data_IF_777960619926
#
_entry.id   IF_777960619926
#
_cell.length_a   1.000
_cell.length_b   1.000
_cell.length_c   1.000
_cell.angle_alpha   90.00
_cell.angle_beta   90.00
_cell.angle_gamma   90.00
#
_symmetry.space_group_name_H-M   'P 1'
#
loop_
_entity.id
_entity.type
_entity.pdbx_description
1 polymer ?
#
# COMPACT_ATOMS: atom_id res chain seq x y z
N UNK A 1 -27.03 6.64 16.66
CA UNK A 1 -25.91 7.28 16.12
C UNK A 1 -24.69 7.78 16.75
N UNK A 2 -23.67 7.75 17.01
CA UNK A 2 -22.96 8.54 17.67
C UNK A 2 -22.73 9.77 17.63
N UNK A 3 -23.05 10.93 18.42
CA UNK A 3 -23.65 12.39 18.15
C UNK A 3 -22.24 12.83 17.62
N UNK A 4 -21.29 12.62 17.65
CA UNK A 4 -19.63 13.01 17.75
C UNK A 4 -18.65 12.73 16.19
N UNK A 5 -19.69 12.00 15.50
CA UNK A 5 -18.78 11.60 14.02
C UNK A 5 -19.81 12.09 12.98
N UNK A 6 -19.16 12.45 12.01
CA UNK A 6 -19.52 12.54 10.83
C UNK A 6 -20.25 11.21 10.35
N UNK A 7 -21.28 11.45 9.19
CA UNK A 7 -21.67 9.98 8.56
C UNK A 7 -20.57 9.78 7.23
N UNK A 8 -19.69 10.72 6.68
CA UNK A 8 -18.42 10.77 5.78
C UNK A 8 -17.78 11.38 6.00
N UNK A 9 -16.24 11.72 5.88
CA UNK A 9 -15.65 12.94 5.38
C UNK A 9 -15.15 12.75 4.01
N UNK A 10 -14.79 14.01 3.43
CA UNK A 10 -14.30 14.55 2.12
C UNK A 10 -13.20 15.15 1.70
N UNK A 11 -12.50 15.35 0.72
CA UNK A 11 -11.49 16.41 0.74
C UNK A 11 -12.32 18.14 0.79
N UNK A 12 -13.21 18.43 0.25
CA UNK A 12 -13.65 19.46 -0.10
C UNK A 12 -15.27 19.00 -0.52
N UNK A 13 -15.87 20.48 -0.81
CA UNK A 13 -17.23 21.01 -1.19
C UNK A 13 -17.24 20.37 -3.00
N UNK A 14 -16.04 20.43 -3.11
CA UNK A 14 -16.25 19.79 -4.67
C UNK A 14 -15.88 18.80 -4.95
N UNK A 15 -15.27 18.09 -4.30
CA UNK A 15 -14.93 16.51 -4.11
C UNK A 15 -16.41 15.42 -4.37
N UNK A 16 -17.78 15.97 -3.52
CA UNK A 16 -18.86 15.62 -3.29
C UNK A 16 -19.11 15.23 -5.06
N UNK A 17 -19.64 13.70 -5.08
CA UNK A 17 -20.51 13.24 -6.02
C UNK A 17 -22.52 13.52 -5.36
N UNK A 18 -22.35 14.57 -5.89
CA UNK A 18 -23.86 15.55 -5.92
C UNK A 18 -25.19 14.52 -6.61
N UNK A 19 -24.55 13.89 -7.58
CA UNK A 19 -25.71 12.76 -8.41
C UNK A 19 -25.73 11.80 -7.49
N UNK A 20 -24.91 11.47 -7.38
CA UNK A 20 -24.88 10.33 -6.05
C UNK A 20 -25.64 10.36 -5.08
N UNK A 21 -25.69 11.37 -4.26
CA UNK A 21 -26.59 11.95 -3.42
C UNK A 21 -27.99 12.02 -3.71
N UNK A 22 -28.02 12.72 -4.80
CA UNK A 22 -29.24 12.88 -5.69
C UNK A 22 -30.16 11.26 -5.25
N UNK A 23 -29.63 10.58 -6.17
CA UNK A 23 -29.75 9.07 -6.68
C UNK A 23 -29.77 8.20 -5.04
N UNK A 24 -29.67 8.92 -3.80
CA UNK A 24 -29.57 8.19 -2.48
C UNK A 24 -30.85 8.95 -2.08
N UNK A 25 -31.77 9.87 -2.45
CA UNK A 25 -33.08 10.08 -2.26
C UNK A 25 -32.54 11.84 -1.07
N UNK A 26 -31.38 12.12 -1.23
CA UNK A 26 -31.30 13.68 -0.44
C UNK A 26 -32.03 14.65 -1.44
N UNK A 27 -32.56 15.46 -1.09
CA UNK A 27 -33.66 16.73 -2.13
C UNK A 27 -32.53 18.17 -1.11
N UNK A 28 -32.40 18.10 0.15
CA UNK A 28 -31.78 19.47 0.16
C UNK A 28 -30.31 19.32 0.97
N UNK A 29 -29.44 20.40 0.75
CA UNK A 29 -28.02 20.32 1.37
C UNK A 29 -27.79 21.59 2.13
N UNK A 30 -27.78 21.51 3.53
CA UNK A 30 -27.34 23.02 4.30
C UNK A 30 -25.62 22.57 4.67
N UNK A 31 -25.51 24.06 4.50
CA UNK A 31 -23.57 24.42 3.97
C UNK A 31 -23.14 25.20 5.28
N UNK A 32 -22.38 25.28 6.02
CA UNK A 32 -21.65 26.05 6.50
C UNK A 32 -20.86 26.84 5.58
N UNK A 33 -20.56 28.27 5.65
CA UNK A 33 -19.59 29.01 5.08
C UNK A 33 -18.51 28.90 5.61
N UNK A 34 -17.85 29.33 6.38
CA UNK A 34 -17.00 30.05 6.82
C UNK A 34 -15.74 28.55 7.36
N UNK A 35 -14.26 28.73 6.51
CA UNK A 35 -13.31 27.40 6.35
C UNK A 35 -14.63 25.90 5.60
N UNK A 36 -15.51 26.21 5.24
CA UNK A 36 -16.32 25.07 4.86
C UNK A 36 -16.22 25.30 3.23
N UNK A 37 -16.72 26.74 2.52
CA UNK A 37 -17.04 27.16 1.62
C UNK A 37 -15.71 28.27 0.97
N UNK A 38 -15.54 28.72 1.81
CA UNK A 38 -14.15 29.76 1.69
C UNK A 38 -13.23 29.75 2.79
N UNK A 39 -12.11 30.03 3.22
CA UNK A 39 -11.22 30.72 3.75
C UNK A 39 -12.42 31.38 5.18
N UNK A 40 -12.25 31.78 6.28
CA UNK A 40 -12.39 32.35 7.34
C UNK A 40 -12.86 33.74 6.85
N UNK A 41 -13.73 34.68 7.06
CA UNK A 41 -14.03 35.41 6.92
C UNK A 41 -13.92 36.22 4.67
N UNK A 42 -13.70 35.04 3.91
CA UNK A 42 -13.68 35.57 2.62
C UNK A 42 -15.23 35.75 1.71
N UNK A 43 -15.53 35.85 0.85
CA UNK A 43 -16.46 36.47 0.35
C UNK A 43 -16.45 35.12 -1.04
N UNK A 44 -17.58 35.02 -1.62
CA UNK A 44 -18.14 33.76 -2.87
C UNK A 44 -17.07 33.92 -3.70
N UNK A 45 -16.58 32.80 -4.25
CA UNK A 45 -15.76 32.85 -5.21
C UNK A 45 -16.13 32.27 -6.65
N UNK A 46 -15.98 32.67 -7.96
CA UNK A 46 -16.26 32.29 -8.93
C UNK A 46 -17.06 30.22 -9.29
N UNK A 47 -16.19 29.34 -8.76
CA UNK A 47 -16.22 28.49 -8.29
C UNK A 47 -17.45 27.77 -7.19
N UNK A 48 -17.36 28.83 -6.21
CA UNK A 48 -18.83 28.24 -5.29
C UNK A 48 -20.12 28.78 -6.01
N UNK A 49 -20.47 30.15 -6.63
CA UNK A 49 -21.23 30.14 -7.60
C UNK A 49 -22.25 29.27 -8.60
N UNK A 50 -20.57 28.78 -8.83
CA UNK A 50 -21.18 27.85 -10.63
C UNK A 50 -21.75 26.75 -9.62
N UNK A 51 -20.96 26.13 -8.43
CA UNK A 51 -21.65 25.05 -7.45
C UNK A 51 -22.82 24.99 -7.54
N UNK A 52 -23.43 26.09 -6.35
CA UNK A 52 -24.97 26.75 -6.07
C UNK A 52 -25.45 26.62 -7.65
N UNK A 53 -25.21 26.91 -8.45
CA UNK A 53 -25.81 27.27 -10.31
C UNK A 53 -25.95 25.39 -10.25
N UNK A 54 -25.16 24.32 -10.04
CA UNK A 54 -24.88 23.30 -10.42
C UNK A 54 -25.79 22.78 -9.62
N UNK A 55 -25.55 22.84 -7.86
CA UNK A 55 -26.63 21.61 -7.07
C UNK A 55 -28.30 22.69 -7.57
N UNK A 56 -28.89 23.75 -8.05
CA UNK A 56 -30.07 24.35 -8.55
C UNK A 56 -30.64 23.45 -9.81
N UNK A 57 -29.92 22.77 -10.54
CA UNK A 57 -30.14 22.80 -11.80
C UNK A 57 -30.16 21.26 -11.25
N UNK A 58 -30.08 21.14 -10.42
CA UNK A 58 -29.92 19.06 -10.08
C UNK A 58 -31.25 18.94 -9.34
N UNK A 59 -31.50 20.35 -8.99
CA UNK A 59 -32.96 20.39 -8.30
C UNK A 59 -32.64 19.65 -6.57
N UNK A 60 -31.77 20.48 -6.18
CA UNK A 60 -31.35 20.38 -4.70
C UNK A 60 -31.90 21.42 -4.18
N UNK A 61 -32.78 21.69 -3.04
CA UNK A 61 -32.55 22.88 -2.63
C UNK A 61 -31.72 23.28 -1.44
N UNK A 62 -30.92 24.60 -0.98
CA UNK A 62 -29.64 24.77 -0.48
C UNK A 62 -30.10 25.52 0.24
N UNK A 63 -29.19 25.55 1.60
CA UNK A 63 -29.25 26.79 2.82
C UNK A 63 -28.07 26.81 3.57
N UNK A 64 -27.53 28.01 3.83
CA UNK A 64 -26.19 28.46 4.32
C UNK A 64 -27.12 28.47 5.99
N UNK A 65 -26.06 27.80 6.82
CA UNK A 65 -26.12 27.73 8.35
C UNK A 65 -24.99 28.41 8.84
N UNK A 66 -25.07 29.68 9.20
CA UNK A 66 -24.01 30.11 10.00
C UNK A 66 -24.10 30.88 11.13
N UNK A 67 -22.65 30.57 11.78
CA UNK A 67 -22.54 31.58 13.43
C UNK A 67 -22.74 33.56 13.01
N UNK A 68 -21.98 33.55 11.30
CA UNK A 68 -21.97 34.90 11.27
C UNK A 68 -23.04 35.91 11.54
N UNK A 69 -23.00 37.21 11.44
CA UNK A 69 -23.84 38.37 11.27
C UNK A 69 -24.55 38.21 10.02
N UNK A 70 -25.94 38.82 9.81
CA UNK A 70 -27.07 38.63 8.78
C UNK A 70 -26.66 39.49 7.80
N UNK A 71 -25.58 40.41 8.17
CA UNK A 71 -25.02 41.34 6.89
C UNK A 71 -23.59 40.65 6.03
N UNK A 72 -23.02 39.83 6.59
CA UNK A 72 -22.20 38.69 6.09
C UNK A 72 -22.42 38.11 5.56
N UNK A 73 -23.12 37.01 6.03
CA UNK A 73 -24.01 36.18 5.25
C UNK A 73 -24.63 36.39 4.03
N UNK A 74 -25.71 37.88 4.39
CA UNK A 74 -26.44 38.40 2.96
C UNK A 74 -25.33 39.02 1.66
N UNK A 75 -24.02 39.73 2.37
CA UNK A 75 -23.14 39.35 1.18
C UNK A 75 -22.54 38.45 0.78
N UNK A 76 -22.35 37.50 1.41
CA UNK A 76 -21.74 36.08 0.48
C UNK A 76 -23.04 35.44 -0.30
N UNK A 77 -24.07 35.82 -0.05
CA UNK A 77 -25.68 35.39 -0.64
C UNK A 77 -25.66 35.81 -1.73
N UNK A 78 -25.08 36.77 -2.02
CA UNK A 78 -25.32 38.40 -3.09
C UNK A 78 -25.64 37.35 -4.92
N UNK A 79 -24.38 36.27 -5.18
CA UNK A 79 -24.89 35.81 -6.43
C UNK A 79 -25.36 34.49 -5.87
N UNK A 80 -25.00 33.64 -4.63
CA UNK A 80 -25.74 32.81 -4.72
C UNK A 80 -27.10 32.10 -4.63
N UNK A 81 -27.97 33.50 -4.48
CA UNK A 81 -29.19 33.90 -3.29
C UNK A 81 -29.95 32.15 -3.20
N UNK A 82 -29.50 31.51 -2.24
CA UNK A 82 -30.34 30.98 -1.40
C UNK A 82 -30.82 31.13 -0.35
N UNK A 83 -31.40 30.19 0.58
CA UNK A 83 -31.74 30.70 2.07
C UNK A 83 -30.56 30.50 2.64
N UNK A 84 -30.80 31.11 3.81
CA UNK A 84 -30.04 31.13 5.32
C UNK A 84 -30.21 31.63 6.46
N UNK A 85 -29.80 31.29 7.47
CA UNK A 85 -29.56 31.34 8.76
C UNK A 85 -28.90 32.09 9.31
N UNK A 86 -28.41 32.96 9.67
CA UNK A 86 -27.64 33.84 10.55
C UNK A 86 -27.76 33.65 11.81
N UNK A 87 -26.47 33.86 12.64
CA UNK A 87 -26.72 33.89 14.09
C UNK A 87 -26.98 32.61 14.73
N UNK A 88 -26.71 31.32 14.06
CA UNK A 88 -27.41 30.38 14.04
C UNK A 88 -26.77 29.25 15.32
N UNK A 89 -26.63 30.34 15.96
CA UNK A 89 -25.81 29.58 17.65
C UNK A 89 -25.72 27.72 17.58
N UNK A 90 -24.38 27.64 16.61
CA UNK A 90 -24.20 26.16 16.56
C UNK A 90 -23.35 25.61 17.40
N UNK A 91 -23.70 24.86 18.16
CA UNK A 91 -24.69 23.54 17.55
C UNK A 91 -25.96 23.31 18.18
N UNK A 92 -26.67 24.23 18.83
CA UNK A 92 -28.25 24.33 19.03
C UNK A 92 -29.15 23.56 17.92
N UNK A 93 -30.01 22.45 18.36
CA UNK A 93 -30.79 22.56 17.39
C UNK A 93 -32.02 22.94 17.00
N UNK A 94 -32.35 23.94 17.52
CA UNK A 94 -33.48 24.98 17.21
C UNK A 94 -33.20 25.49 15.72
N UNK A 95 -32.04 25.80 15.76
CA UNK A 95 -31.75 26.17 14.15
C UNK A 95 -31.43 26.02 12.89
N UNK A 96 -31.26 24.27 12.74
CA UNK A 96 -30.96 23.00 12.46
C UNK A 96 -32.40 22.63 12.08
N UNK A 97 -33.28 22.73 13.31
CA UNK A 97 -34.88 22.16 12.84
C UNK A 97 -35.64 23.25 12.11
N UNK A 98 -35.15 24.58 12.38
CA UNK A 98 -35.91 25.69 10.93
C UNK A 98 -35.27 26.06 10.32
N UNK A 99 -33.76 25.37 9.67
CA UNK A 99 -33.89 25.00 8.09
C UNK A 99 -34.20 23.91 7.87
N UNK A 100 -34.77 23.08 8.18
CA UNK A 100 -35.19 21.73 7.75
C UNK A 100 -36.66 21.96 7.00
N UNK A 101 -37.59 23.05 7.92
CA UNK A 101 -39.06 23.71 8.00
C UNK A 101 -38.67 24.79 7.00
N UNK A 102 -37.79 25.28 6.99
CA UNK A 102 -37.41 26.36 5.33
C UNK A 102 -37.14 25.74 4.17
N UNK A 103 -36.82 24.72 4.00
CA UNK A 103 -36.00 23.94 3.45
C UNK A 103 -37.44 22.88 2.82
N UNK A 104 -38.67 22.68 3.68
CA UNK A 104 -39.69 22.19 3.63
C UNK A 104 -39.07 20.80 2.70
N UNK A 105 -38.57 19.97 3.62
CA UNK A 105 -38.08 18.53 3.40
C UNK A 105 -38.03 17.80 4.72
N UNK A 106 -38.13 16.73 4.82
CA UNK A 106 -37.59 15.47 6.04
C UNK A 106 -36.46 15.55 6.32
N UNK A 107 -36.09 15.29 7.48
CA UNK A 107 -34.74 15.06 8.37
C UNK A 107 -33.84 14.09 7.77
N UNK A 108 -34.34 12.87 7.04
CA UNK A 108 -33.82 11.95 6.29
C UNK A 108 -33.28 12.11 4.90
N UNK A 109 -34.01 13.39 4.23
CA UNK A 109 -33.90 13.89 2.79
C UNK A 109 -32.59 15.30 2.54
N UNK A 110 -32.45 15.33 3.62
CA UNK A 110 -31.38 16.72 3.92
C UNK A 110 -30.01 16.14 4.20
N UNK A 111 -28.95 16.56 3.73
CA UNK A 111 -27.48 16.38 4.25
C UNK A 111 -26.65 17.70 4.90
N UNK A 112 -26.15 17.70 5.60
CA UNK A 112 -25.24 19.24 6.41
C UNK A 112 -24.07 18.85 5.65
N UNK A 113 -23.58 19.69 5.00
CA UNK A 113 -21.84 19.92 4.80
C UNK A 113 -21.17 20.79 5.72
N UNK A 114 -20.15 20.52 6.35
CA UNK A 114 -19.31 21.49 7.50
C UNK A 114 -17.78 21.28 7.48
N UNK A 115 -17.39 21.76 8.32
CA UNK A 115 -15.78 21.85 8.88
C UNK A 115 -15.36 21.27 10.15
N UNK A 116 -16.59 21.69 11.18
CA UNK A 116 -15.96 21.74 12.52
C UNK A 116 -17.19 20.42 12.98
N UNK A 117 -16.38 20.04 13.98
CA UNK A 117 -16.90 18.79 14.56
C UNK A 117 -17.78 19.33 15.82
N UNK A 118 -17.54 20.04 16.72
CA UNK A 118 -18.52 20.21 17.55
C UNK A 118 -19.32 21.70 17.77
N UNK A 119 -19.36 21.97 16.19
CA UNK A 119 -20.70 22.95 15.75
C UNK A 119 -21.22 21.78 15.13
N UNK A 120 -21.33 21.88 13.44
CA UNK A 120 -21.61 21.36 11.91
C UNK A 120 -22.48 20.10 12.45
N UNK A 121 -21.24 19.22 12.35
CA UNK A 121 -21.44 17.68 12.62
C UNK A 121 -22.40 16.94 14.14
N UNK A 122 -21.78 17.88 15.31
CA UNK A 122 -23.23 17.48 16.63
C UNK A 122 -24.50 17.95 16.49
N UNK A 123 -24.17 19.25 15.68
CA UNK A 123 -25.33 19.76 15.60
C UNK A 123 -26.36 19.01 14.63
N UNK A 124 -25.78 18.66 13.52
CA UNK A 124 -26.69 17.97 12.52
C UNK A 124 -27.23 16.56 13.27
N UNK A 125 -26.08 15.87 13.65
CA UNK A 125 -26.43 14.61 14.33
C UNK A 125 -27.55 14.55 15.11
N UNK A 126 -27.37 15.59 16.33
CA UNK A 126 -28.00 15.82 17.23
C UNK A 126 -29.58 15.78 16.37
N UNK A 127 -30.03 16.59 15.75
CA UNK A 127 -31.53 16.40 14.59
C UNK A 127 -31.61 15.70 13.66
N UNK A 128 -30.73 14.49 13.81
CA UNK A 128 -31.06 13.10 13.25
C UNK A 128 -30.77 13.40 11.49
N UNK A 129 -29.86 14.37 11.69
CA UNK A 129 -29.23 14.72 9.74
C UNK A 129 -27.81 14.29 9.75
N UNK A 130 -28.05 13.43 8.75
CA UNK A 130 -26.88 13.19 8.33
C UNK A 130 -26.00 14.45 7.95
N UNK A 131 -24.61 14.04 8.21
CA UNK A 131 -23.46 15.12 8.08
C UNK A 131 -22.19 14.40 7.25
N UNK A 132 -21.64 15.60 6.40
CA UNK A 132 -20.38 15.40 5.78
C UNK A 132 -19.55 16.26 6.35
N UNK A 133 -18.44 15.87 6.90
CA UNK A 133 -17.12 16.78 7.21
C UNK A 133 -16.54 16.92 6.01
N UNK A 134 -16.51 18.33 5.44
CA UNK A 134 -15.20 18.74 4.82
C UNK A 134 -13.73 19.23 5.65
N UNK A 135 -12.69 19.06 4.67
CA UNK A 135 -11.22 19.36 4.80
C UNK A 135 -11.84 21.21 5.56
N UNK A 136 -10.77 21.20 6.80
CA UNK A 136 -11.22 22.83 6.77
C UNK A 136 -9.81 23.34 6.06
N UNK A 137 -10.56 24.80 5.06
CA UNK A 137 -10.29 25.60 4.76
C UNK A 137 -9.45 26.72 5.33
N UNK A 138 -8.40 26.90 5.66
CA UNK A 138 -7.08 28.08 6.08
C UNK A 138 -6.60 28.99 4.81
N UNK A 139 -6.10 30.44 5.30
CA UNK A 139 -5.70 31.15 4.60
C UNK A 139 -3.89 30.53 4.89
N UNK A 140 -3.15 30.76 3.85
CA UNK A 140 -1.95 30.40 3.94
C UNK A 140 -1.17 31.35 5.11
N UNK A 141 -1.54 32.03 5.83
CA UNK A 141 -1.28 33.06 6.74
C UNK A 141 -1.42 32.27 8.25
N UNK A 142 -1.95 31.91 8.54
CA UNK A 142 -2.94 31.01 9.37
C UNK A 142 -1.79 30.23 10.20
N UNK A 143 -1.18 30.46 10.74
CA UNK A 143 0.16 29.81 11.32
C UNK A 143 -0.92 29.46 12.58
N UNK A 144 -1.38 29.75 13.52
CA UNK A 144 -1.72 28.80 14.72
C UNK A 144 -3.05 28.71 14.64
N UNK A 145 -2.88 27.00 15.10
CA UNK A 145 -4.34 26.45 14.83
C UNK A 145 -5.03 26.69 16.04
N UNK A 146 -6.59 26.83 16.86
CA UNK A 146 -7.19 27.27 17.96
C UNK A 146 -6.73 25.28 19.14
N UNK A 147 -6.96 25.78 20.08
CA UNK A 147 -7.44 24.81 20.76
C UNK A 147 -8.10 23.70 20.68
N UNK A 148 -9.40 24.34 19.94
CA UNK A 148 -10.63 23.52 20.17
C UNK A 148 -10.12 22.72 18.73
N UNK A 149 -9.45 23.41 17.89
CA UNK A 149 -9.29 22.28 16.78
C UNK A 149 -8.34 21.14 16.79
N UNK A 150 -7.45 21.47 17.89
CA UNK A 150 -6.26 20.42 18.72
C UNK A 150 -7.34 19.67 18.53
N UNK A 151 -8.14 19.56 19.47
CA UNK A 151 -9.12 18.45 20.19
C UNK A 151 -9.63 17.83 18.96
N UNK A 152 -10.80 18.32 18.09
CA UNK A 152 -11.34 17.77 16.65
C UNK A 152 -10.38 16.84 16.00
N UNK A 153 -9.03 17.76 15.61
CA UNK A 153 -8.20 16.49 15.16
C UNK A 153 -7.55 15.51 15.90
N UNK A 154 -7.37 15.26 16.73
CA UNK A 154 -7.33 13.82 17.77
C UNK A 154 -8.64 13.09 17.93
N UNK A 155 -9.73 13.58 18.35
CA UNK A 155 -10.76 13.17 18.22
C UNK A 155 -10.99 11.98 16.55
N UNK A 156 -11.21 12.87 15.55
CA UNK A 156 -10.55 12.28 13.89
C UNK A 156 -9.62 11.26 13.66
N UNK A 157 -8.74 11.36 14.28
CA UNK A 157 -7.43 10.37 14.33
C UNK A 157 -7.82 9.16 15.09
N UNK A 158 -8.63 9.32 16.03
CA UNK A 158 -9.52 8.28 16.63
C UNK A 158 -9.98 7.55 16.10
N UNK A 159 -11.24 8.58 15.17
CA UNK A 159 -12.63 8.08 14.36
C UNK A 159 -11.52 7.16 13.35
N UNK A 160 -10.56 7.47 12.43
CA UNK A 160 -9.72 7.06 11.27
C UNK A 160 -9.66 5.85 11.81
N UNK A 161 -8.64 5.15 13.19
CA UNK A 161 -8.34 4.16 13.92
C UNK A 161 -9.32 2.91 13.82
N UNK A 162 -10.91 3.16 14.11
CA UNK A 162 -11.73 2.68 14.16
C UNK A 162 -12.67 2.40 13.05
N UNK A 163 -12.30 2.49 11.81
CA UNK A 163 -13.20 2.39 10.84
C UNK A 163 -14.43 1.47 10.32
N UNK A 164 -13.92 -0.17 11.19
CA UNK A 164 -14.65 -1.19 11.20
C UNK A 164 -16.15 -0.77 11.85
N UNK A 165 -16.22 0.42 12.77
CA UNK A 165 -17.22 0.88 13.49
C UNK A 165 -18.34 1.42 12.88
N UNK A 166 -18.09 2.47 11.67
CA UNK A 166 -18.48 3.66 11.77
C UNK A 166 -19.01 3.81 9.66
N UNK A 167 -18.30 3.11 8.95
CA UNK A 167 -18.83 3.13 7.70
C UNK A 167 -20.09 2.63 7.03
N UNK A 168 -21.13 3.46 7.14
CA UNK A 168 -22.47 2.67 6.73
C UNK A 168 -22.59 3.91 5.98
N UNK A 169 -22.27 5.03 5.50
CA UNK A 169 -22.40 6.00 4.45
C UNK A 169 -21.59 5.56 3.62
N UNK A 170 -22.27 5.60 1.76
CA UNK A 170 -21.65 4.93 0.92
C UNK A 170 -20.62 5.90 0.53
N UNK A 171 -19.50 5.47 -0.56
CA UNK A 171 -18.71 6.82 -0.77
C UNK A 171 -19.20 7.72 -1.58
N UNK A 172 -19.33 8.17 -1.59
CA UNK A 172 -19.51 10.27 -2.15
C UNK A 172 -18.88 10.98 -2.88
N UNK A 173 -17.53 10.42 -2.52
CA UNK A 173 -16.90 11.34 -3.24
C UNK A 173 -16.48 10.88 -4.90
N UNK A 174 -16.69 12.02 -5.74
CA UNK A 174 -16.83 12.14 -7.22
C UNK A 174 -15.43 10.89 -7.83
N UNK A 175 -15.60 10.02 -8.96
CA UNK A 175 -14.71 9.49 -9.40
C UNK A 175 -13.78 10.32 -10.38
N UNK A 176 -12.88 10.75 -9.90
CA UNK A 176 -11.96 11.52 -11.22
C UNK A 176 -11.57 10.67 -12.09
N UNK A 177 -11.73 10.41 -13.11
CA UNK A 177 -11.29 9.83 -14.29
C UNK A 177 -9.51 10.47 -14.49
N UNK A 178 -9.50 11.15 -13.62
CA UNK A 178 -7.87 12.03 -13.36
C UNK A 178 -7.19 11.91 -12.34
N UNK A 179 -7.34 11.25 -11.28
CA UNK A 179 -6.78 10.83 -10.26
C UNK A 179 -6.50 9.17 -10.67
N UNK A 180 -5.15 9.01 -10.26
CA UNK A 180 -3.96 8.22 -10.10
C UNK A 180 -5.09 7.70 -7.90
N UNK A 181 -5.66 7.15 -8.13
CA UNK A 181 -5.99 6.80 -6.44
C UNK A 181 -4.18 6.69 -6.04
N UNK A 182 -4.29 7.87 -5.14
CA UNK A 182 -3.20 8.19 -4.67
C UNK A 182 -4.13 7.61 -3.27
N UNK A 183 -3.82 6.19 -2.79
CA UNK A 183 -3.52 5.45 -2.11
C UNK A 183 -3.74 6.59 -0.99
N UNK A 184 -4.50 6.91 0.03
CA UNK A 184 -4.14 7.67 1.15
C UNK A 184 -2.97 6.92 2.05
N UNK A 185 -1.94 7.32 2.05
CA UNK A 185 -0.71 6.52 2.18
C UNK A 185 -0.83 6.36 4.14
N UNK A 186 -0.95 5.39 4.28
CA UNK A 186 -1.44 4.66 5.87
C UNK A 186 -0.74 5.67 6.65
N UNK A 187 -1.22 6.05 8.01
CA UNK A 187 0.02 7.13 8.80
C UNK A 187 0.96 6.13 9.40
N UNK A 188 1.48 5.24 8.97
CA UNK A 188 2.84 4.08 8.89
C UNK A 188 3.60 5.09 8.06
N UNK A 189 3.24 5.29 6.87
CA UNK A 189 4.07 5.83 5.84
C UNK A 189 4.15 7.47 5.72
N UNK A 190 3.59 7.83 6.77
CA UNK A 190 3.32 9.49 7.29
C UNK A 190 4.22 10.42 7.93
N UNK A 191 4.61 8.72 9.13
CA UNK A 191 5.05 9.05 10.00
C UNK A 191 5.78 7.92 10.67
N UNK A 192 7.71 8.05 10.79
CA UNK A 192 8.69 7.04 10.83
C UNK A 192 7.88 6.60 12.06
N UNK A 193 7.66 6.91 13.67
CA UNK A 193 7.14 6.46 14.59
C UNK A 193 5.87 5.09 14.24
N UNK A 194 5.04 5.54 13.52
CA UNK A 194 3.80 5.22 13.14
C UNK A 194 4.08 3.78 12.79
N UNK A 195 5.27 4.04 11.76
CA UNK A 195 5.64 2.61 10.76
C UNK A 195 6.19 1.74 11.52
N UNK A 196 7.26 2.27 12.67
CA UNK A 196 7.60 1.41 13.45
C UNK A 196 6.60 0.71 14.66
N UNK A 197 5.90 1.28 14.61
CA UNK A 197 4.90 0.36 15.72
C UNK A 197 4.03 -0.31 14.39
N UNK A 198 3.63 -0.55 13.25
CA UNK A 198 2.73 -1.12 12.55
C UNK A 198 3.75 -2.97 11.87
N UNK A 199 5.17 -1.90 12.03
CA UNK A 199 6.03 -3.31 12.17
C UNK A 199 6.13 -4.16 13.30
N UNK A 200 6.52 -3.63 14.08
CA UNK A 200 6.35 -4.09 15.38
C UNK A 200 4.91 -4.96 15.76
N UNK A 201 3.73 -4.40 15.43
CA UNK A 201 2.25 -4.93 15.32
C UNK A 201 2.54 -6.28 14.60
N UNK A 202 3.40 -6.02 13.14
CA UNK A 202 2.63 -7.22 12.47
C UNK A 202 4.08 -8.56 12.99
N UNK A 203 5.13 -8.04 13.19
CA UNK A 203 6.31 -8.80 13.84
C UNK A 203 5.42 -9.73 14.84
N UNK A 204 5.03 -9.16 16.01
CA UNK A 204 4.52 -10.09 16.88
C UNK A 204 3.44 -11.09 16.83
N UNK A 205 2.41 -10.60 15.67
CA UNK A 205 1.01 -11.24 15.05
C UNK A 205 2.03 -12.32 14.32
N UNK A 206 3.27 -12.04 13.53
CA UNK A 206 3.55 -13.50 12.95
C UNK A 206 4.42 -14.25 13.64
N UNK A 207 5.13 -14.06 14.80
CA UNK A 207 5.34 -14.76 16.04
C UNK A 207 4.21 -15.81 16.80
N UNK A 208 3.25 -14.95 17.26
CA UNK A 208 2.10 -15.72 17.75
C UNK A 208 1.58 -16.68 16.27
N UNK A 209 1.36 -16.29 15.35
CA UNK A 209 1.21 -17.26 14.01
C UNK A 209 2.15 -18.58 14.05
N UNK A 210 2.77 -18.38 13.95
CA UNK A 210 3.85 -18.92 14.08
C UNK A 210 4.11 -19.98 15.27
N UNK A 211 3.86 -19.94 16.19
CA UNK A 211 3.68 -20.44 17.85
C UNK A 211 2.85 -21.41 17.31
N UNK A 212 1.63 -20.71 17.18
CA UNK A 212 0.20 -21.68 17.21
C UNK A 212 -0.07 -22.18 15.56
N UNK A 213 0.98 -22.35 14.75
CA UNK A 213 0.70 -23.28 14.17
C UNK A 213 1.54 -24.15 14.15
N UNK A 214 1.10 -25.66 13.96
CA UNK A 214 2.04 -26.77 13.83
C UNK A 214 2.72 -26.85 12.76
N UNK A 215 3.96 -26.09 12.05
CA UNK A 215 4.54 -26.03 11.31
C UNK A 215 6.21 -26.14 12.01
N UNK A 216 6.63 -27.20 11.09
CA UNK A 216 8.21 -27.78 11.65
C UNK A 216 8.88 -26.85 10.92
N UNK A 217 9.83 -25.94 11.40
CA UNK A 217 10.47 -24.99 10.86
C UNK A 217 12.35 -25.99 10.37
N UNK A 218 12.77 -26.51 9.60
CA UNK A 218 14.09 -26.40 8.77
C UNK A 218 15.10 -25.54 9.72
N UNK A 219 16.16 -26.48 10.73
CA UNK A 219 17.16 -24.94 11.74
C UNK A 219 18.19 -26.81 11.54
N UNK A 220 18.22 -27.99 11.26
CA UNK A 220 19.07 -28.42 11.55
C UNK A 220 20.05 -28.19 10.50
N UNK A 221 21.35 -28.37 10.65
CA UNK A 221 22.69 -28.30 9.66
C UNK A 221 23.47 -29.35 9.75
N UNK A 222 24.02 -29.82 8.27
CA UNK A 222 24.63 -31.27 8.40
C UNK A 222 26.45 -30.49 7.39
N UNK A 223 27.37 -30.85 7.94
CA UNK A 223 28.56 -30.32 7.13
C UNK A 223 29.01 -30.33 5.92
N UNK A 224 28.75 -32.41 5.81
CA UNK A 224 28.78 -33.24 4.57
C UNK A 224 27.29 -32.44 3.52
N UNK A 225 28.01 -32.74 2.44
CA UNK A 225 27.17 -32.25 1.34
C UNK A 225 25.96 -33.16 1.17
N UNK A 226 24.95 -33.78 0.37
CA UNK A 226 24.15 -34.67 0.26
C UNK A 226 24.87 -34.90 -1.46
N UNK A 227 24.40 -36.14 -1.77
CA UNK A 227 25.48 -36.27 -2.86
C UNK A 227 24.89 -35.62 -4.17
N UNK A 228 23.70 -35.33 -4.28
CA UNK A 228 23.31 -35.02 -5.78
C UNK A 228 23.09 -33.56 -5.74
N UNK A 229 23.52 -33.12 -6.64
CA UNK A 229 22.88 -31.54 -7.15
C UNK A 229 21.72 -31.47 -8.05
N UNK A 230 20.61 -30.76 -7.30
CA UNK A 230 19.66 -30.75 -8.10
C UNK A 230 19.00 -29.23 -8.64
N UNK A 231 19.70 -28.44 -8.58
CA UNK A 231 20.28 -27.16 -8.94
C UNK A 231 20.85 -26.39 -8.69
N UNK A 232 22.11 -25.49 -9.21
CA UNK A 232 23.15 -24.35 -8.76
C UNK A 232 22.57 -23.25 -9.79
N UNK A 233 23.11 -21.99 -8.63
CA UNK A 233 23.13 -20.78 -9.78
C UNK A 233 24.19 -19.64 -8.69
N UNK A 234 24.49 -18.63 -9.70
CA UNK A 234 25.67 -18.09 -9.33
C UNK A 234 25.24 -16.56 -9.84
N UNK A 235 25.63 -15.27 -8.73
CA UNK A 235 25.07 -14.18 -9.29
C UNK A 235 26.05 -13.03 -8.96
N UNK A 236 26.62 -12.52 -9.76
CA UNK A 236 27.86 -11.47 -9.14
C UNK A 236 26.60 -10.08 -8.38
N UNK A 237 27.35 -9.64 -7.52
CA UNK A 237 26.81 -9.32 -6.52
C UNK A 237 26.85 -7.43 -6.68
N UNK A 238 27.84 -6.89 -6.89
CA UNK A 238 28.58 -6.00 -6.91
C UNK A 238 28.31 -5.44 -8.07
N UNK A 239 27.39 -4.47 -8.24
CA UNK A 239 26.97 -3.77 -9.60
C UNK A 239 27.52 -2.08 -9.77
N UNK A 240 28.64 -1.52 -11.10
CA UNK A 240 28.75 -0.35 -11.52
C UNK A 240 28.09 0.35 -12.13
N UNK A 241 28.11 1.72 -12.08
CA UNK A 241 27.64 3.08 -13.21
C UNK A 241 27.72 4.33 -11.97
N UNK A 242 27.34 5.28 -13.07
CA UNK A 242 27.54 6.21 -12.80
C UNK A 242 27.10 7.01 -11.16
N UNK A 243 25.88 6.31 -10.91
CA UNK A 243 25.32 6.44 -9.83
C UNK A 243 24.62 5.61 -8.77
N UNK A 244 25.90 4.65 -8.91
CA UNK A 244 25.85 3.61 -7.87
C UNK A 244 27.33 3.81 -6.85
N UNK A 245 26.53 4.26 -5.69
CA UNK A 245 27.78 3.55 -4.61
C UNK A 245 28.50 2.79 -3.96
N UNK A 246 29.78 2.29 -4.53
CA UNK A 246 30.18 1.22 -4.07
C UNK A 246 30.43 0.56 -2.62
N UNK A 247 30.50 2.27 -1.80
CA UNK A 247 30.11 1.30 -0.48
C UNK A 247 28.94 0.71 -0.04
N UNK A 248 27.47 0.73 -0.72
CA UNK A 248 26.07 0.57 -0.33
C UNK A 248 26.76 -1.28 -1.06
N UNK A 249 27.38 -0.95 -2.08
CA UNK A 249 27.37 -2.59 -3.05
C UNK A 249 28.16 -3.22 -2.27
N UNK A 250 29.63 -3.25 -1.53
CA UNK A 250 30.07 -3.98 -0.74
C UNK A 250 28.83 -4.07 0.42
N UNK A 251 28.90 -3.35 0.98
CA UNK A 251 27.88 -3.64 2.09
C UNK A 251 26.57 -4.59 1.84
N UNK A 252 26.41 -4.17 0.91
CA UNK A 252 25.28 -5.16 0.14
C UNK A 252 25.64 -7.15 0.15
N UNK A 253 26.87 -7.18 -0.79
CA UNK A 253 27.51 -8.30 -0.49
C UNK A 253 28.11 -8.66 0.58
N UNK A 254 28.40 -8.04 1.71
CA UNK A 254 28.71 -8.61 3.18
C UNK A 254 27.52 -9.01 4.04
N UNK A 255 26.18 -8.26 3.87
CA UNK A 255 24.92 -8.94 4.59
C UNK A 255 24.61 -9.92 4.26
N UNK A 256 24.56 -9.86 2.32
CA UNK A 256 24.07 -11.43 1.94
C UNK A 256 24.92 -12.41 2.62
N UNK A 257 26.81 -12.33 2.49
CA UNK A 257 27.13 -13.28 2.68
C UNK A 257 27.12 -14.01 4.40
N UNK A 258 26.72 -12.74 5.46
CA UNK A 258 26.11 -12.90 7.21
C UNK A 258 25.15 -13.56 6.78
N UNK A 259 23.48 -13.31 6.18
CA UNK A 259 22.72 -14.06 6.63
C UNK A 259 23.23 -15.22 5.61
N UNK A 260 23.59 -15.95 4.44
CA UNK A 260 24.09 -16.67 3.97
C UNK A 260 24.47 -17.92 4.90
N UNK A 261 25.72 -17.45 5.62
CA UNK A 261 26.16 -18.10 6.18
C UNK A 261 25.01 -18.80 7.47
N UNK A 262 23.79 -17.85 7.93
CA UNK A 262 23.10 -18.31 8.90
C UNK A 262 22.13 -19.80 8.41
N UNK A 263 22.02 -19.39 6.81
CA UNK A 263 21.17 -20.12 5.83
C UNK A 263 22.07 -21.86 5.47
N UNK A 264 23.53 -21.76 5.19
CA UNK A 264 24.30 -22.41 4.40
C UNK A 264 24.34 -23.65 5.52
N UNK A 265 24.18 -25.01 4.78
CA UNK A 265 24.11 -26.38 5.00
C UNK A 265 22.91 -26.74 5.84
N UNK A 266 21.80 -26.00 5.78
CA UNK A 266 20.34 -26.64 6.54
C UNK A 266 19.81 -27.77 5.39
N UNK A 267 19.49 -28.41 6.17
CA UNK A 267 18.88 -29.93 5.70
C UNK A 267 17.36 -29.33 6.05
N UNK A 268 16.60 -29.54 4.77
CA UNK A 268 15.30 -29.86 5.09
C UNK A 268 14.33 -31.06 4.78
N UNK A 269 14.05 -31.57 5.99
CA UNK A 269 13.69 -33.00 5.91
C UNK A 269 12.23 -32.97 5.32
N UNK A 270 11.77 -34.11 4.72
CA UNK A 270 10.22 -34.23 4.49
C UNK A 270 9.09 -33.70 5.90
N UNK A 271 8.08 -32.67 4.61
CA UNK A 271 7.72 -32.11 5.82
C UNK A 271 7.66 -31.22 6.72
N UNK A 272 9.25 -30.23 6.63
CA UNK A 272 9.98 -29.16 7.12
C UNK A 272 9.66 -28.32 6.33
N UNK A 273 9.55 -26.82 6.84
CA UNK A 273 9.69 -25.84 5.86
C UNK A 273 10.53 -24.86 6.28
N UNK A 274 11.15 -24.46 5.30
CA UNK A 274 12.10 -23.44 5.18
C UNK A 274 11.36 -22.10 5.69
N UNK A 275 11.98 -21.12 6.66
CA UNK A 275 11.68 -19.96 6.45
C UNK A 275 12.98 -18.74 6.84
N UNK A 276 12.98 -18.16 5.58
CA UNK A 276 13.99 -17.12 5.48
C UNK A 276 14.40 -16.18 6.69
N UNK A 277 13.55 -16.18 7.50
CA UNK A 277 13.74 -15.02 9.23
C UNK A 277 13.85 -15.95 9.96
N UNK A 278 13.68 -16.95 10.51
CA UNK A 278 13.69 -18.06 11.22
C UNK A 278 15.05 -18.44 11.58
N UNK A 279 15.64 -18.79 10.20
CA UNK A 279 17.36 -18.97 10.08
C UNK A 279 18.58 -17.74 10.44
N UNK A 280 17.57 -16.68 9.31
CA UNK A 280 18.43 -15.77 9.68
C UNK A 280 18.38 -14.21 10.87
N UNK A 281 17.15 -14.62 11.24
CA UNK A 281 17.02 -13.93 12.45
C UNK A 281 16.91 -12.29 11.85
N UNK A 282 16.66 -11.47 13.24
CA UNK A 282 16.42 -9.99 13.69
C UNK A 282 17.68 -9.50 12.71
N UNK A 283 17.75 -8.17 11.88
CA UNK A 283 18.72 -7.53 11.42
C UNK A 283 18.78 -6.37 12.34
N UNK A 284 20.19 -6.40 12.68
CA UNK A 284 20.32 -5.03 13.58
C UNK A 284 21.88 -5.04 13.39
N UNK A 285 22.81 -3.59 13.95
CA UNK A 285 23.98 -3.11 14.05
C UNK A 285 24.91 -4.24 14.87
N UNK A 286 24.33 -4.14 15.76
CA UNK A 286 24.82 -5.46 16.91
C UNK A 286 25.16 -6.63 15.84
N UNK A 287 24.67 -7.57 15.45
CA UNK A 287 24.68 -8.74 14.67
C UNK A 287 25.60 -8.23 13.40
N UNK A 288 26.20 -7.49 13.35
CA UNK A 288 27.41 -6.53 12.25
C UNK A 288 26.63 -6.33 10.96
N UNK A 289 25.41 -5.97 10.85
CA UNK A 289 24.88 -6.05 9.90
C UNK A 289 25.02 -4.41 8.92
N UNK A 290 25.21 -4.07 7.94
CA UNK A 290 25.65 -2.65 7.62
C UNK A 290 24.82 -1.86 6.94
N UNK A 291 24.89 -0.57 6.73
CA UNK A 291 24.18 0.20 5.61
C UNK A 291 24.07 -0.46 3.91
N UNK A 292 23.39 -1.41 3.25
CA UNK A 292 23.68 -1.45 2.48
C UNK A 292 22.56 -0.59 1.09
N UNK A 293 22.04 -0.83 0.30
CA UNK A 293 20.92 -1.02 -1.03
C UNK A 293 19.85 -1.13 -0.76
N UNK A 294 18.90 -0.40 -0.44
CA UNK A 294 17.19 -0.42 0.05
C UNK A 294 16.81 0.21 -1.03
N UNK A 295 15.55 -0.28 -1.71
CA UNK A 295 14.40 0.94 -2.13
C UNK A 295 13.31 0.55 -1.21
N UNK A 296 13.16 2.07 -0.42
CA UNK A 296 11.88 2.88 0.15
C UNK A 296 11.49 4.23 -0.88
N UNK A 297 10.39 3.49 -0.55
CA UNK A 297 9.56 5.04 -1.29
C UNK A 297 9.51 5.13 -2.83
N UNK A 298 9.98 4.34 -3.41
CA UNK A 298 10.23 4.02 -4.88
C UNK A 298 12.02 4.36 -5.31
N UNK A 299 12.61 4.86 -4.04
CA UNK A 299 13.54 5.86 -4.20
C UNK A 299 15.49 4.53 -3.69
N UNK A 300 15.75 4.75 -4.51
CA UNK A 300 17.10 4.02 -3.73
C UNK A 300 17.85 4.41 -2.88
N UNK A 301 18.24 4.39 -1.50
CA UNK A 301 18.88 4.62 -0.66
C UNK A 301 19.68 4.00 0.18
N UNK A 302 20.28 4.06 1.13
CA UNK A 302 21.35 3.69 2.08
C UNK A 302 20.05 2.93 3.64
N UNK A 303 19.96 1.43 3.44
CA UNK A 303 19.40 1.40 4.61
C UNK A 303 19.89 -0.57 5.40
N UNK A 304 19.56 -0.17 6.66
CA UNK A 304 20.45 -1.83 7.75
C UNK A 304 20.32 -2.89 6.46
N UNK A 305 20.56 -3.96 6.28
CA UNK A 305 20.60 -4.89 5.69
C UNK A 305 20.27 -4.88 4.23
N UNK A 306 20.44 -4.19 3.73
CA UNK A 306 20.44 -3.99 2.36
C UNK A 306 21.12 -5.03 1.74
N UNK A 307 20.43 -5.78 0.49
CA UNK A 307 20.41 -6.40 -0.40
C UNK A 307 19.85 -8.35 -0.13
N UNK A 308 18.90 -8.38 0.54
CA UNK A 308 18.76 -9.50 1.08
C UNK A 308 17.93 -10.08 0.52
N UNK A 309 17.00 -9.44 -0.54
CA UNK A 309 15.95 -9.62 -1.66
C UNK A 309 16.65 -10.20 -2.61
N UNK A 310 17.99 -10.01 -2.72
CA UNK A 310 18.68 -11.02 -3.28
C UNK A 310 19.13 -12.24 -3.02
N UNK A 311 19.30 -12.40 -1.36
CA UNK A 311 19.32 -13.76 -1.21
C UNK A 311 18.14 -14.39 -1.62
N UNK A 312 17.28 -14.18 -0.76
CA UNK A 312 15.87 -14.46 -1.12
C UNK A 312 15.53 -14.80 -2.88
N UNK A 313 15.83 -13.84 -3.22
CA UNK A 313 15.60 -14.41 -4.74
C UNK A 313 16.66 -15.35 -5.33
N UNK A 314 17.74 -15.62 -4.97
CA UNK A 314 18.65 -16.38 -5.14
C UNK A 314 18.05 -17.94 -4.63
N UNK A 315 17.79 -17.79 -3.80
CA UNK A 315 16.97 -19.25 -3.01
C UNK A 315 15.46 -19.41 -3.75
N UNK A 316 14.69 -18.30 -4.16
CA UNK A 316 13.41 -19.09 -4.63
C UNK A 316 14.00 -19.57 -6.41
N UNK A 317 14.81 -18.99 -6.83
CA UNK A 317 15.32 -19.53 -7.97
C UNK A 317 15.66 -21.07 -8.00
N UNK A 318 16.24 -21.33 -6.55
CA UNK A 318 16.85 -22.80 -7.06
C UNK A 318 15.47 -23.74 -6.20
N UNK A 319 14.38 -23.10 -5.67
CA UNK A 319 13.21 -23.77 -5.07
C UNK A 319 12.21 -24.01 -6.70
N UNK A 320 12.01 -23.03 -7.80
CA UNK A 320 11.75 -23.47 -8.66
C UNK A 320 12.19 -24.24 -9.75
N UNK A 321 13.69 -24.92 -9.31
CA UNK A 321 13.95 -25.65 -10.30
C UNK A 321 13.85 -27.36 -9.58
N UNK A 322 13.21 -26.78 -8.41
CA UNK A 322 12.93 -28.49 -7.63
C UNK A 322 11.39 -28.75 -7.45
N UNK A 323 10.92 -29.98 -6.99
CA UNK A 323 9.38 -30.52 -6.41
C UNK A 323 9.10 -29.46 -5.34
N UNK A 324 9.92 -28.75 -4.93
CA UNK A 324 9.66 -28.14 -3.15
C UNK A 324 8.45 -27.38 -4.02
N UNK A 325 7.70 -27.27 -2.80
CA UNK A 325 6.61 -26.57 -3.17
C UNK A 325 6.41 -24.75 -2.08
N UNK A 326 6.39 -23.74 -3.06
CA UNK A 326 6.79 -22.35 -1.90
C UNK A 326 5.56 -22.01 -1.59
N UNK A 327 5.70 -21.93 -0.16
CA UNK A 327 4.17 -21.46 0.70
C UNK A 327 4.17 -20.61 1.32
N UNK A 328 5.27 -19.52 0.80
CA UNK A 328 5.09 -17.81 1.24
C UNK A 328 5.64 -16.89 0.06
N UNK A 329 5.24 -16.54 -0.83
CA UNK A 329 6.10 -15.43 -1.17
C UNK A 329 5.25 -14.22 -1.68
N UNK A 330 6.44 -13.12 -1.86
CA UNK A 330 5.96 -11.57 -2.17
C UNK A 330 6.55 -11.20 -3.60
N UNK A 331 5.88 -11.00 -4.73
CA UNK A 331 6.46 -10.44 -5.46
C UNK A 331 6.92 -8.93 -5.36
N UNK A 332 7.88 -8.32 -6.08
CA UNK A 332 8.10 -7.00 -6.66
C UNK A 332 7.26 -6.52 -7.50
N UNK A 333 6.67 -5.60 -6.92
CA UNK A 333 5.90 -4.63 -7.53
C UNK A 333 6.55 -3.65 -8.70
N UNK A 334 8.19 -3.54 -8.93
CA UNK A 334 8.85 -2.85 -9.57
C UNK A 334 9.70 -3.44 -9.99
N UNK A 335 9.56 -2.89 -11.61
CA UNK A 335 10.98 -2.93 -12.31
C UNK A 335 12.21 -2.07 -12.82
N UNK A 336 13.23 -2.14 -11.65
CA UNK A 336 14.44 -1.83 -11.42
C UNK A 336 15.38 -1.34 -12.09
N UNK A 337 15.63 -2.46 -13.18
CA UNK A 337 16.56 -2.22 -14.11
C UNK A 337 16.19 -2.69 -15.55
N UNK A 338 16.80 -2.13 -16.81
CA UNK A 338 16.50 -2.98 -17.96
C UNK A 338 17.60 -3.83 -18.04
N UNK A 339 16.64 -4.82 -18.79
CA UNK A 339 17.14 -6.47 -19.31
C UNK A 339 18.95 -6.51 -19.88
N UNK A 340 18.52 -5.74 -20.46
CA UNK A 340 20.38 -5.74 -21.23
C UNK A 340 20.77 -6.84 -21.65
N UNK A 341 19.83 -7.51 -22.32
CA UNK A 341 19.79 -8.71 -23.51
C UNK A 341 19.75 -10.31 -22.82
N UNK A 342 20.10 -10.31 -21.48
CA UNK A 342 19.51 -11.13 -20.09
C UNK A 342 19.12 -11.12 -19.07
N UNK A 343 17.81 -11.54 -19.53
CA UNK A 343 16.94 -11.25 -18.37
C UNK A 343 16.48 -12.92 -17.73
N UNK A 344 17.79 -12.81 -16.30
CA UNK A 344 17.50 -13.70 -15.84
C UNK A 344 17.19 -13.52 -13.89
N UNK A 345 16.73 -13.71 -13.31
CA UNK A 345 15.77 -15.46 -13.25
C UNK A 345 14.48 -14.32 -13.68
N UNK A 346 13.58 -14.15 -15.30
CA UNK A 346 12.51 -13.90 -15.43
C UNK A 346 11.73 -13.10 -14.86
N UNK A 347 12.19 -12.43 -13.89
CA UNK A 347 11.39 -11.60 -13.10
C UNK A 347 10.66 -12.12 -11.81
N UNK A 348 11.50 -13.45 -11.74
CA UNK A 348 10.77 -14.56 -10.24
C UNK A 348 11.27 -13.60 -8.84
N UNK A 349 11.26 -12.53 -8.84
CA UNK A 349 11.94 -11.73 -7.18
C UNK A 349 11.04 -11.42 -6.73
N UNK A 350 11.34 -11.89 -4.98
CA UNK A 350 10.61 -11.73 -4.50
C UNK A 350 10.75 -10.51 -3.28
N UNK A 351 10.05 -9.97 -2.48
CA UNK A 351 10.12 -8.96 -1.03
C UNK A 351 10.07 -9.87 0.02
N UNK A 352 11.25 -9.59 0.76
CA UNK A 352 11.37 -10.18 2.21
C UNK A 352 11.58 -8.81 3.34
N UNK A 353 11.10 -9.19 4.76
CA UNK A 353 11.22 -7.53 5.25
C UNK A 353 11.04 -8.37 6.95
N UNK A 354 11.69 -7.81 7.68
CA UNK A 354 12.01 -8.58 9.09
C UNK A 354 10.36 -9.17 9.66
N UNK A 355 10.33 -10.51 9.53
CA UNK A 355 9.32 -11.36 10.71
C UNK A 355 8.45 -11.24 9.99
N UNK A 356 7.22 -10.70 8.96
CA UNK A 356 6.22 -9.50 8.72
C UNK A 356 5.88 -10.45 6.93
N UNK A 357 7.08 -9.97 6.43
CA UNK A 357 7.37 -10.45 5.00
C UNK A 357 7.94 -11.61 5.15
N UNK A 358 7.58 -12.59 4.77
CA UNK A 358 9.10 -13.74 5.04
C UNK A 358 8.98 -14.73 3.57
N UNK A 359 9.87 -15.37 3.02
CA UNK A 359 9.98 -16.33 2.03
C UNK A 359 10.08 -17.73 3.00
N UNK A 360 9.21 -18.79 2.21
CA UNK A 360 9.32 -19.66 2.89
C UNK A 360 8.58 -20.71 1.79
N UNK A 361 8.85 -21.97 1.95
CA UNK A 361 8.84 -23.44 1.16
C UNK A 361 8.59 -24.23 1.95
N UNK A 362 8.38 -25.75 1.50
CA UNK A 362 8.53 -26.69 1.92
C UNK A 362 9.16 -28.22 1.33
N UNK A 363 9.42 -28.71 1.93
CA UNK A 363 9.55 -30.20 1.33
C UNK A 363 8.85 -31.37 1.32
N UNK A 364 7.80 -30.73 0.69
CA UNK A 364 6.61 -32.15 0.08
C UNK A 364 7.80 -33.20 -0.04
N UNK A 365 8.48 -33.76 -0.86
CA UNK A 365 9.06 -35.03 -1.17
C UNK A 365 9.36 -35.74 0.26
N UNK A 366 9.62 -37.20 -0.20
CA UNK A 366 10.24 -38.52 0.88
C UNK A 366 11.44 -38.37 1.26
N UNK A 367 12.44 -37.49 1.09
CA UNK A 367 13.84 -37.74 0.54
C UNK A 367 14.30 -36.17 1.79
N UNK A 368 15.74 -36.32 2.21
CA UNK A 368 15.99 -34.89 1.98
C UNK A 368 16.93 -33.78 1.02
N UNK A 369 16.38 -32.64 1.37
CA UNK A 369 17.46 -31.38 0.97
C UNK A 369 17.60 -30.55 1.70
N UNK A 370 19.21 -30.20 0.79
CA UNK A 370 20.09 -29.39 1.61
C UNK A 370 20.18 -28.16 1.03
N UNK A 371 20.23 -27.47 1.50
CA UNK A 371 20.98 -25.67 0.85
C UNK A 371 22.53 -25.48 1.08
N UNK A 372 23.22 -25.16 0.07
CA UNK A 372 24.23 -24.91 0.05
C UNK A 372 24.28 -23.77 -0.56
N UNK A 373 24.79 -22.54 0.28
CA UNK A 373 24.51 -20.76 -0.23
C UNK A 373 26.30 -20.14 0.67
N UNK A 374 27.16 -19.29 -0.31
CA UNK A 374 28.23 -18.40 0.59
C UNK A 374 28.14 -17.80 -0.87
N UNK A 375 28.89 -16.60 -0.24
CA UNK A 375 29.68 -15.72 -1.03
C UNK A 375 30.82 -16.10 -1.22
N UNK A 376 31.76 -15.83 -2.59
CA UNK A 376 32.95 -16.15 -2.44
C UNK A 376 33.44 -15.25 -3.66
N UNK A 377 34.29 -14.10 -3.51
CA UNK A 377 35.17 -13.13 -4.99
C UNK A 377 33.76 -12.25 -5.54
N UNK A 378 32.93 -11.99 -4.06
CA UNK A 378 31.59 -10.97 -5.01
C UNK A 378 30.58 -11.73 -5.52
N UNK A 379 30.72 -13.02 -5.52
CA UNK A 379 29.34 -13.99 -6.10
C UNK A 379 28.27 -14.47 -5.32
N UNK A 380 27.32 -14.19 -4.97
CA UNK A 380 26.44 -15.38 -4.31
C UNK A 380 26.70 -16.46 -5.28
N UNK A 381 26.99 -17.64 -4.42
CA UNK A 381 26.96 -19.29 -5.49
C UNK A 381 25.56 -19.86 -4.67
N UNK A 382 25.16 -20.48 -4.95
CA UNK A 382 24.12 -21.26 -4.33
C UNK A 382 23.07 -22.93 -4.73
N UNK A 383 23.55 -23.65 -4.14
CA UNK A 383 22.95 -25.14 -4.53
C UNK A 383 22.12 -25.38 -3.51
N UNK A 384 20.86 -26.12 -4.69
CA UNK A 384 20.10 -27.40 -4.04
C UNK A 384 20.49 -28.53 -4.17
N UNK A 385 21.12 -29.56 -3.13
CA UNK A 385 21.10 -30.73 -3.57
C UNK A 385 19.56 -31.86 -2.65
N UNK A 386 19.74 -32.98 -3.44
CA UNK A 386 19.03 -34.40 -2.43
C UNK A 386 19.62 -35.03 -2.28
N UNK A 387 19.83 -36.34 -1.42
CA UNK A 387 20.27 -37.38 -1.29
C UNK A 387 20.04 -38.25 -2.70
N UNK A 388 18.58 -38.35 -3.51
CA UNK A 388 19.37 -39.03 -4.95
C UNK A 388 18.18 -38.29 -5.80
N UNK A 389 19.00 -38.61 -7.14
CA UNK A 389 18.11 -37.77 -8.04
C UNK A 389 16.37 -37.79 -7.90
N UNK A 390 15.76 -36.68 -8.41
CA UNK A 390 14.04 -36.69 -8.54
C UNK A 390 13.77 -36.96 -9.89
N UNK A 391 12.65 -37.80 -9.73
CA UNK A 391 12.36 -38.53 -11.04
C UNK A 391 12.20 -37.46 -12.28
N UNK A 392 11.86 -36.31 -12.46
CA UNK A 392 11.58 -35.48 -13.04
C UNK A 392 12.45 -34.12 -12.92
N UNK A 393 13.02 -33.57 -13.79
CA UNK A 393 13.75 -32.06 -13.85
C UNK A 393 12.72 -30.93 -14.19
N UNK A 394 12.72 -29.76 -13.34
CA UNK A 394 12.20 -28.70 -13.13
C UNK A 394 13.01 -27.45 -14.20
N UNK A 395 12.46 -26.94 -15.24
CA UNK A 395 12.63 -25.56 -15.82
C UNK A 395 11.46 -24.33 -16.04
N UNK A 396 12.21 -23.58 -15.97
CA UNK A 396 11.09 -21.96 -16.20
C UNK A 396 11.59 -21.51 -17.38
N UNK A 397 10.14 -21.49 -18.26
CA UNK A 397 9.94 -20.68 -19.77
C UNK A 397 9.24 -19.29 -19.13
N UNK A 398 9.54 -18.39 -20.24
CA UNK A 398 8.53 -17.13 -20.13
C UNK A 398 7.76 -16.97 -21.14
N UNK A 399 6.61 -16.11 -21.13
CA UNK A 399 5.99 -16.07 -22.22
C UNK A 399 5.48 -14.81 -21.82
N UNK A 400 4.81 -13.97 -23.18
CA UNK A 400 4.29 -12.36 -23.00
C UNK A 400 4.67 -11.96 -22.31
N UNK A 401 6.37 -11.80 -22.43
CA UNK A 401 7.09 -10.91 -22.09
C UNK A 401 7.11 -9.53 -23.27
N UNK A 402 6.61 -8.39 -22.40
CA UNK A 402 6.40 -6.63 -22.97
C UNK A 402 6.00 -5.56 -21.94
N UNK A 403 6.24 -4.56 -22.53
CA UNK A 403 6.07 -3.51 -22.10
C UNK A 403 4.71 -2.65 -22.72
N UNK A 404 3.68 -2.17 -21.70
CA UNK A 404 2.12 -1.56 -22.05
C UNK A 404 2.69 -0.24 -21.30
N UNK A 405 2.18 0.91 -21.86
CA UNK A 405 1.70 2.49 -21.22
C UNK A 405 0.50 2.53 -20.44
N UNK A 406 0.03 2.67 -19.39
CA UNK A 406 -0.57 2.48 -18.69
C UNK A 406 -1.02 4.06 -17.75
N UNK A 407 -1.64 5.26 -18.24
CA UNK A 407 -1.69 6.02 -17.45
C UNK A 407 -0.39 6.97 -17.91
N UNK A 408 0.20 7.09 -18.87
CA UNK A 408 1.51 7.43 -19.18
C UNK A 408 2.64 7.08 -18.01
N UNK A 409 2.92 5.52 -17.59
CA UNK A 409 3.80 4.88 -16.81
C UNK A 409 4.20 3.66 -17.76
N UNK A 410 5.42 2.91 -18.03
CA UNK A 410 5.13 2.42 -18.76
C UNK A 410 5.54 0.91 -17.59
N UNK A 411 4.63 -0.46 -17.91
CA UNK A 411 4.77 -1.52 -16.75
C UNK A 411 5.25 -2.39 -17.51
N UNK A 412 6.23 -3.68 -17.16
CA UNK A 412 6.57 -4.79 -17.59
C UNK A 412 5.73 -5.72 -17.25
N UNK A 413 5.70 -6.44 -18.27
CA UNK A 413 4.30 -7.77 -18.36
C UNK A 413 4.66 -9.15 -18.84
N UNK A 414 5.04 -9.97 -17.79
CA UNK A 414 5.08 -11.17 -18.15
C UNK A 414 4.71 -13.09 -17.72
N UNK A 415 4.50 -13.96 -18.09
CA UNK A 415 3.96 -14.97 -17.34
C UNK A 415 5.11 -15.82 -17.47
N UNK A 416 5.48 -16.28 -16.37
CA UNK A 416 6.54 -17.71 -16.25
C UNK A 416 6.25 -19.11 -15.37
N UNK A 417 6.37 -19.60 -16.45
CA UNK A 417 6.05 -21.08 -16.05
C UNK A 417 7.19 -21.93 -15.51
N UNK A 418 6.61 -23.27 -14.50
CA UNK A 418 7.64 -23.85 -14.25
C UNK A 418 6.53 -25.10 -14.70
N UNK A 419 7.74 -25.95 -15.54
CA UNK A 419 7.71 -26.66 -16.45
C UNK A 419 8.45 -28.51 -15.82
N UNK A 420 7.16 -28.95 -15.60
CA UNK A 420 7.46 -30.57 -15.39
C UNK A 420 8.26 -31.65 -16.24
N UNK A 421 9.71 -31.63 -16.25
CA UNK A 421 10.50 -32.46 -17.65
C UNK A 421 10.89 -33.55 -17.48
N UNK A 422 10.55 -34.72 -18.46
CA UNK A 422 10.93 -36.17 -17.96
C UNK A 422 12.47 -36.25 -18.56
N UNK A 423 13.18 -36.57 -17.90
CA UNK A 423 15.43 -36.40 -18.19
C UNK A 423 15.55 -37.49 -18.84
N UNK A 424 14.44 -38.83 -19.33
CA UNK A 424 15.18 -39.63 -20.45
C UNK A 424 14.84 -39.13 -22.09
N UNK A 425 13.63 -38.03 -22.40
CA UNK A 425 13.26 -37.95 -23.24
C UNK A 425 13.30 -36.13 -23.37
N UNK A 426 13.14 -35.41 -21.94
CA UNK A 426 12.85 -33.72 -22.72
C UNK A 426 11.65 -33.25 -22.73
N UNK A 427 10.65 -34.43 -23.01
CA UNK A 427 9.10 -33.72 -22.76
C UNK A 427 8.91 -33.24 -21.65
N UNK A 428 8.08 -32.03 -22.09
CA UNK A 428 7.10 -31.18 -21.32
C UNK A 428 6.30 -32.35 -20.62
N UNK A 429 5.78 -32.77 -19.33
CA UNK A 429 4.81 -33.94 -18.93
C UNK A 429 4.12 -32.72 -18.03
N UNK A 430 3.96 -31.74 -17.57
CA UNK A 430 3.22 -30.48 -16.84
C UNK A 430 3.74 -28.74 -16.97
N UNK A 431 2.79 -28.45 -16.66
CA UNK A 431 2.86 -26.84 -16.98
C UNK A 431 2.67 -25.99 -15.95
N UNK A 432 3.01 -25.36 -15.09
CA UNK A 432 2.21 -24.66 -13.96
C UNK A 432 2.55 -22.95 -14.32
N UNK A 433 1.64 -22.34 -14.40
CA UNK A 433 1.87 -20.95 -14.36
C UNK A 433 2.28 -20.08 -12.63
N UNK A 434 3.18 -19.86 -12.55
CA UNK A 434 3.90 -19.66 -11.18
C UNK A 434 4.10 -18.03 -10.97
N UNK A 435 4.04 -17.22 -11.97
CA UNK A 435 4.09 -15.67 -11.93
C UNK A 435 3.64 -15.21 -13.34
N UNK A 436 2.74 -14.27 -12.83
CA UNK A 436 1.85 -13.47 -13.80
C UNK A 436 2.31 -11.55 -13.61
N UNK A 437 3.80 -11.29 -14.16
CA UNK A 437 4.45 -10.37 -13.87
C UNK A 437 3.35 -8.70 -14.18
N UNK A 438 3.55 -8.28 -13.58
CA UNK A 438 3.06 -6.43 -13.83
C UNK A 438 3.68 -5.72 -12.67
N UNK A 439 5.12 -5.61 -13.42
CA UNK A 439 6.19 -4.52 -12.67
C UNK A 439 6.21 -3.09 -13.23
N UNK A 440 6.21 -1.91 -12.18
CA UNK A 440 6.09 -1.15 -12.80
C UNK A 440 7.61 -0.47 -13.43
N UNK A 441 7.60 0.26 -14.33
CA UNK A 441 9.12 0.53 -14.85
C UNK A 441 9.42 1.93 -14.35
N UNK A 442 11.13 1.41 -13.50
CA UNK A 442 11.54 2.69 -12.21
C UNK A 442 12.80 2.54 -13.07
N UNK A 443 13.24 2.83 -14.14
CA UNK A 443 14.18 3.27 -15.03
C UNK A 443 13.86 4.11 -16.33
N UNK A 444 14.85 4.86 -16.97
CA UNK A 444 14.66 5.64 -17.86
C UNK A 444 13.94 4.75 -18.93
N UNK A 445 12.95 5.34 -19.70
CA UNK A 445 12.01 4.58 -20.44
C UNK A 445 12.44 4.62 -22.18
N UNK A 446 13.34 5.73 -22.23
CA UNK A 446 13.94 5.48 -23.56
C UNK A 446 15.36 4.35 -23.51
N UNK A 447 15.46 3.33 -22.40
CA UNK A 447 15.98 2.44 -22.14
C UNK A 447 14.93 1.08 -22.70
N UNK A 448 14.04 1.65 -22.80
CA UNK A 448 12.86 0.29 -22.99
C UNK A 448 12.83 0.09 -24.82
N UNK A 449 13.17 -1.37 -24.83
CA UNK A 449 13.06 -1.66 -26.13
C UNK A 449 11.98 -1.33 -27.24
N UNK A 450 12.09 -0.57 -28.04
CA UNK A 450 10.44 -0.23 -28.98
C UNK A 450 9.82 -1.72 -29.46
N UNK A 451 10.81 -2.98 -29.54
CA UNK A 451 9.79 -4.15 -30.31
C UNK A 451 9.24 -4.65 -29.18
N UNK A 452 9.48 -4.60 -27.95
CA UNK A 452 8.78 -4.75 -27.23
C UNK A 452 7.66 -4.07 -25.91
N UNK A 453 7.69 -3.17 -26.54
CA UNK A 453 6.30 -1.73 -26.57
C UNK A 453 4.97 -2.24 -26.94
N UNK A 454 3.66 -2.75 -26.75
CA UNK A 454 2.53 -3.14 -26.58
C UNK A 454 1.59 -2.51 -26.30
#
# INVERSE_FOLDING_TARGET
>A
MNPLFPSTSVESVFSIDYLKLKGMGYKAIIFDIDSTLVPHGDDTTNEIDQLFNYLHKLGFKTLLLSNNSEERISTFNRNIKTLFIPMANKPHRANYLKAIRMLNVNYSEVILVGDQLFTDIIGANLCGIKSILVKFLKHPEDIKIGKKRQLERLILKLFALNNKFFNHFPNIEKEDSNKVVEQKKPLSERYPIFYSMAVKKETVKRHIKNYKSNIKFATYKQDKALPNVVHQYSSYLIKEGKDIDPTLQYNKSFNIGLSASKINKVIIRPGETFSFWNLVGKIDKKRGYRDGRVIINNKVQAGLGGGLCNLANTLNLLIMHSPLEVTELHTHSDALSPDHGKRVPFGTGTSISYNYVDYRFENTTNQNVQILIWVENNYLNAELRSEKPFDYKYELSEENHHFTKINGKFYRKSKVYKNTVNPSDNKIIDTQLVYDNKSKVMFDYDLIPKELIK
#
